data_IF_511429659775
#
_entry.id   IF_511429659775
#
_cell.length_a   1.000
_cell.length_b   1.000
_cell.length_c   1.000
_cell.angle_alpha   90.00
_cell.angle_beta   90.00
_cell.angle_gamma   90.00
#
_symmetry.space_group_name_H-M   'P 1'
#
loop_
_entity.id
_entity.type
_entity.pdbx_description
1 polymer ?
#
# COMPACT_ATOMS: atom_id res chain seq x y z
N UNK A 1 -7.76 -10.61 27.04
CA UNK A 1 -6.37 -10.53 26.71
C UNK A 1 -6.19 -9.19 26.30
N UNK A 2 -5.43 -8.05 27.01
CA UNK A 2 -5.07 -7.10 26.64
C UNK A 2 -4.07 -6.60 25.60
N UNK A 3 -3.71 -7.97 25.02
CA UNK A 3 -3.02 -7.92 23.88
C UNK A 3 -2.86 -9.37 23.12
N UNK A 4 -2.52 -9.12 21.97
CA UNK A 4 -2.67 -10.33 20.68
C UNK A 4 -1.55 -11.43 21.15
N UNK A 5 -2.01 -12.29 20.40
CA UNK A 5 -0.59 -13.58 20.43
C UNK A 5 0.43 -13.20 19.83
N UNK A 6 0.92 -11.60 18.94
CA UNK A 6 1.86 -11.36 18.45
C UNK A 6 2.32 -10.33 19.63
N UNK A 7 1.94 -9.91 20.53
CA UNK A 7 1.99 -8.99 21.86
C UNK A 7 1.45 -7.52 21.36
N UNK A 8 0.73 -7.36 20.81
CA UNK A 8 0.06 -6.11 19.78
C UNK A 8 -1.06 -5.90 20.89
N UNK A 9 -1.40 -4.34 20.99
CA UNK A 9 -2.52 -3.72 22.14
C UNK A 9 -3.71 -4.39 21.11
N UNK A 10 -4.23 -4.93 22.51
CA UNK A 10 -5.89 -5.50 21.50
C UNK A 10 -7.52 -4.54 21.88
N UNK A 11 -6.29 -3.84 23.20
CA UNK A 11 -7.16 -2.75 23.49
C UNK A 11 -6.73 -1.49 23.61
N UNK A 12 -6.81 -0.39 24.32
CA UNK A 12 -6.67 1.20 23.89
C UNK A 12 -6.10 1.08 25.52
N UNK A 13 -4.62 1.78 25.95
CA UNK A 13 -4.16 2.05 27.31
C UNK A 13 -5.18 2.98 28.25
N UNK A 14 -5.52 4.06 27.45
CA UNK A 14 -6.02 5.00 28.05
C UNK A 14 -7.69 5.28 27.83
N UNK A 15 -8.23 4.72 27.02
CA UNK A 15 -9.15 4.92 26.53
C UNK A 15 -9.51 3.23 25.63
N UNK A 16 -10.94 2.94 26.28
CA UNK A 16 -10.43 1.43 25.96
C UNK A 16 -10.88 1.03 24.09
N UNK A 17 -11.49 1.83 23.44
CA UNK A 17 -11.44 1.61 22.02
C UNK A 17 -10.74 2.64 21.26
N UNK A 18 -9.60 3.62 21.62
CA UNK A 18 -8.95 4.28 21.21
C UNK A 18 -7.33 4.12 21.51
N UNK A 19 -6.84 4.05 20.36
CA UNK A 19 -5.26 3.63 20.66
C UNK A 19 -4.06 4.65 20.97
N UNK A 20 -3.63 5.00 21.66
CA UNK A 20 -2.49 6.63 21.17
C UNK A 20 -1.73 5.88 20.18
N UNK A 21 -1.01 6.96 19.67
CA UNK A 21 -0.20 6.74 18.15
C UNK A 21 1.13 5.53 18.64
N UNK A 22 1.50 5.41 19.58
CA UNK A 22 2.92 4.28 20.34
C UNK A 22 1.86 3.08 20.34
N UNK A 23 0.79 3.02 20.55
CA UNK A 23 -0.27 1.49 20.06
C UNK A 23 -0.38 1.52 18.87
N UNK A 24 -1.07 2.42 18.16
CA UNK A 24 -0.94 2.00 16.55
C UNK A 24 0.67 1.74 16.13
N UNK A 25 1.70 2.33 16.33
CA UNK A 25 3.25 2.20 15.72
C UNK A 25 3.30 0.59 16.09
N UNK A 26 3.25 0.05 17.43
CA UNK A 26 3.50 -1.76 17.72
C UNK A 26 2.10 -1.95 16.97
N UNK A 27 1.44 -2.22 16.41
CA UNK A 27 0.27 -2.99 15.95
C UNK A 27 1.02 -3.04 14.47
N UNK A 28 1.44 -1.39 13.74
CA UNK A 28 2.21 -1.85 12.37
C UNK A 28 3.48 -2.99 12.68
N UNK A 29 4.05 -2.56 13.78
CA UNK A 29 5.15 -3.21 13.90
C UNK A 29 5.18 -5.13 13.65
N UNK A 30 4.17 -5.24 14.52
CA UNK A 30 3.58 -6.72 14.61
C UNK A 30 3.17 -7.34 13.34
N UNK A 31 2.62 -6.41 12.60
CA UNK A 31 2.03 -6.66 11.08
C UNK A 31 2.88 -6.98 10.11
N UNK A 32 4.27 -5.95 10.25
CA UNK A 32 5.01 -5.69 9.39
C UNK A 32 6.15 -6.87 9.42
N UNK A 33 6.40 -7.74 10.46
CA UNK A 33 7.34 -8.90 11.36
C UNK A 33 6.56 -9.83 10.40
N UNK A 34 5.49 -10.14 10.32
CA UNK A 34 4.60 -11.42 9.65
C UNK A 34 4.91 -11.43 8.16
N UNK A 35 4.67 -10.16 7.71
CA UNK A 35 4.60 -9.46 6.02
C UNK A 35 6.32 -9.50 6.07
N UNK A 36 7.39 -9.46 6.41
CA UNK A 36 8.51 -9.78 5.76
C UNK A 36 9.23 -10.75 5.80
N UNK A 37 8.82 -11.93 6.93
CA UNK A 37 9.22 -13.48 7.07
C UNK A 37 8.44 -13.79 6.32
N UNK A 38 7.74 -14.01 5.57
CA UNK A 38 6.53 -14.30 4.76
C UNK A 38 7.03 -14.79 3.70
N UNK A 39 7.07 -16.28 3.32
CA UNK A 39 7.39 -17.27 1.81
C UNK A 39 7.28 -16.40 0.50
N UNK A 40 8.27 -16.35 -0.45
CA UNK A 40 8.34 -15.74 -1.30
C UNK A 40 6.78 -15.88 -2.52
N UNK A 41 6.29 -17.56 -2.58
CA UNK A 41 5.55 -17.64 -3.29
C UNK A 41 4.23 -17.14 -2.56
N UNK A 42 3.80 -17.08 -1.08
CA UNK A 42 2.99 -16.50 -0.43
C UNK A 42 2.68 -14.59 -1.13
N UNK A 43 3.79 -14.32 -1.16
CA UNK A 43 3.87 -12.90 -1.47
C UNK A 43 3.53 -12.39 -2.84
N UNK A 44 4.70 -13.59 -3.65
CA UNK A 44 3.63 -13.55 -4.75
C UNK A 44 2.35 -13.57 -5.12
N UNK A 45 1.75 -14.66 -5.07
CA UNK A 45 0.44 -15.06 -4.93
C UNK A 45 -0.80 -13.92 -4.62
N UNK A 46 -0.25 -13.63 -3.36
CA UNK A 46 -1.07 -12.51 -2.55
C UNK A 46 -1.03 -11.20 -3.42
N UNK A 47 0.13 -11.34 -3.86
CA UNK A 47 0.27 -9.39 -4.98
C UNK A 47 -0.41 -10.11 -5.78
N UNK A 48 -0.33 -11.14 -6.88
CA UNK A 48 -1.05 -11.38 -7.88
C UNK A 48 -2.45 -11.38 -7.53
N UNK A 49 -3.42 -12.08 -6.62
CA UNK A 49 -4.48 -11.68 -6.52
C UNK A 49 -4.89 -10.00 -5.89
N UNK A 50 -4.03 -9.21 -5.39
CA UNK A 50 -4.19 -7.81 -5.22
C UNK A 50 -3.96 -7.43 -6.31
N UNK A 51 -3.18 -7.69 -7.02
CA UNK A 51 -2.91 -6.87 -8.46
C UNK A 51 -4.42 -7.41 -9.58
N UNK A 52 -4.86 -8.38 -9.42
CA UNK A 52 -5.79 -9.20 -10.58
C UNK A 52 -7.44 -8.32 -9.34
N UNK A 53 -7.26 -8.13 -8.01
CA UNK A 53 -8.52 -6.92 -7.70
C UNK A 53 -8.99 -5.46 -7.84
N UNK A 54 -7.18 -5.07 -8.48
CA UNK A 54 -7.46 -3.88 -8.87
C UNK A 54 -8.22 -3.20 -10.24
N UNK A 55 -8.01 -4.35 -10.72
CA UNK A 55 -9.04 -4.44 -12.27
C UNK A 55 -10.39 -4.15 -11.80
N UNK A 56 -11.12 -4.13 -10.49
CA UNK A 56 -12.73 -3.79 -10.05
C UNK A 56 -12.43 -2.06 -10.03
N UNK A 57 -11.04 -1.88 -9.39
CA UNK A 57 -11.34 -0.10 -9.52
C UNK A 57 -10.94 0.35 -10.89
N UNK A 58 -10.62 -0.01 -12.09
CA UNK A 58 -10.23 0.54 -12.78
C UNK A 58 -11.36 0.20 -14.03
N UNK A 59 -12.02 -0.99 -13.73
CA UNK A 59 -13.45 -1.55 -14.11
C UNK A 59 -14.48 -0.30 -13.95
N UNK A 60 -14.32 -0.01 -12.52
CA UNK A 60 -16.16 0.51 -11.83
C UNK A 60 -15.50 2.17 -12.17
N UNK A 61 -14.12 2.98 -12.63
CA UNK A 61 -13.88 4.38 -12.80
C UNK A 61 -14.02 4.28 -14.20
N UNK A 62 -13.67 3.51 -15.15
CA UNK A 62 -14.17 3.80 -16.53
C UNK A 62 -15.77 3.70 -16.78
N UNK A 63 -16.49 2.71 -16.29
CA UNK A 63 -17.53 2.81 -16.16
C UNK A 63 -18.63 4.18 -15.72
N UNK A 64 -18.05 4.35 -14.56
CA UNK A 64 -18.04 6.03 -14.19
C UNK A 64 -18.13 6.97 -15.06
N UNK A 65 -16.75 7.27 -15.31
CA UNK A 65 -16.31 8.28 -16.49
C UNK A 65 -17.55 8.33 -17.78
N UNK A 66 -17.74 6.64 -18.09
CA UNK A 66 -18.59 6.89 -19.61
C UNK A 66 -19.94 7.42 -18.93
N UNK A 67 -20.38 7.30 -17.92
CA UNK A 67 -21.37 7.19 -17.55
C UNK A 67 -21.94 8.74 -17.05
N UNK A 68 -20.77 9.25 -16.08
CA UNK A 68 -20.73 10.79 -16.18
C UNK A 68 -19.65 11.84 -16.25
N UNK A 69 -19.44 11.85 -17.48
CA UNK A 69 -18.26 12.62 -18.21
C UNK A 69 -17.92 13.95 -17.83
N UNK A 70 -18.96 14.44 -17.57
CA UNK A 70 -18.84 16.16 -17.30
C UNK A 70 -18.53 16.27 -15.67
N UNK A 71 -18.77 14.81 -14.75
CA UNK A 71 -18.35 14.53 -13.14
C UNK A 71 -17.88 13.60 -12.85
N UNK A 72 -16.80 14.53 -12.35
CA UNK A 72 -15.38 13.69 -11.82
C UNK A 72 -15.86 13.06 -10.59
N UNK A 73 -16.67 13.83 -9.44
CA UNK A 73 -17.19 12.98 -8.42
C UNK A 73 -18.03 12.23 -8.71
N UNK A 74 -18.64 12.36 -9.35
CA UNK A 74 -19.74 11.01 -9.78
C UNK A 74 -19.07 9.58 -10.35
N UNK A 75 -17.96 9.92 -11.31
CA UNK A 75 -17.51 9.15 -11.82
C UNK A 75 -16.51 8.19 -11.13
N UNK A 76 -16.11 9.19 -10.12
CA UNK A 76 -15.17 8.45 -8.96
C UNK A 76 -15.70 7.11 -7.84
N UNK A 77 -16.83 7.47 -8.03
CA UNK A 77 -17.85 6.51 -6.79
C UNK A 77 -17.60 5.24 -6.55
N UNK A 78 -17.33 4.52 -7.61
CA UNK A 78 -17.01 3.31 -8.01
C UNK A 78 -15.33 2.80 -7.94
N UNK A 79 -14.26 3.90 -8.08
CA UNK A 79 -13.00 3.69 -7.82
C UNK A 79 -12.84 2.76 -6.61
N UNK A 80 -13.38 3.04 -5.05
CA UNK A 80 -12.71 2.00 -3.97
C UNK A 80 -12.71 0.37 -4.45
N UNK A 81 -13.83 0.18 -4.76
CA UNK A 81 -14.18 -1.05 -4.71
C UNK A 81 -12.81 -2.32 -4.77
N UNK A 82 -12.10 -1.55 -5.53
CA UNK A 82 -10.87 -2.84 -5.87
C UNK A 82 -10.05 -2.55 -4.30
N UNK A 83 -9.77 -1.32 -3.89
CA UNK A 83 -9.36 -1.70 -2.75
C UNK A 83 -9.39 -2.49 -1.49
N UNK A 84 -10.76 -2.21 -1.45
CA UNK A 84 -12.15 -2.44 -0.42
C UNK A 84 -11.48 -3.88 -0.51
N UNK A 85 -11.45 -4.54 -2.20
CA UNK A 85 -11.49 -6.48 -1.95
C UNK A 85 -9.98 -6.54 -1.45
N UNK A 86 -8.91 -5.74 -1.73
CA UNK A 86 -7.60 -5.92 -1.41
C UNK A 86 -7.36 -5.76 -0.15
N UNK A 87 -7.96 -4.48 1.05
CA UNK A 87 -7.67 -4.38 1.89
C UNK A 87 -7.90 -5.15 3.38
N UNK A 88 -9.49 -5.40 2.72
CA UNK A 88 -10.35 -6.17 3.69
C UNK A 88 -10.00 -7.82 3.54
N UNK A 89 -9.64 -7.94 2.30
CA UNK A 89 -9.09 -9.71 2.15
C UNK A 89 -7.44 -9.68 2.41
N UNK A 90 -6.89 -8.69 2.83
CA UNK A 90 -5.29 -9.22 3.07
C UNK A 90 -4.99 -9.16 2.50
N UNK A 91 -4.92 -8.85 0.93
CA UNK A 91 -4.10 -8.91 -0.30
C UNK A 91 -2.59 -8.18 -0.05
N UNK A 92 -2.02 -8.58 -0.66
CA UNK A 92 -0.30 -7.78 -0.12
C UNK A 92 -0.44 -6.59 -1.71
N UNK A 93 -0.42 -5.32 -1.16
CA UNK A 93 -0.58 -4.84 -2.32
C UNK A 93 1.07 -3.74 -1.72
N UNK A 94 1.63 -3.62 -2.93
CA UNK A 94 3.31 -2.46 -3.03
C UNK A 94 2.82 -1.58 -2.23
N UNK A 95 1.60 -1.08 -2.17
CA UNK A 95 1.54 1.00 -1.40
C UNK A 95 1.38 0.87 -0.44
N UNK A 96 0.63 -0.89 0.18
CA UNK A 96 0.45 -1.06 1.92
C UNK A 96 1.73 -1.15 2.53
N UNK A 97 2.48 -1.86 1.70
CA UNK A 97 3.93 -2.15 2.39
C UNK A 97 5.01 -1.03 1.97
N UNK A 98 4.28 -0.03 1.85
CA UNK A 98 5.35 1.45 2.15
C UNK A 98 5.87 1.86 3.29
N UNK A 99 4.84 1.52 4.36
CA UNK A 99 4.41 1.71 5.82
C UNK A 99 5.20 0.54 7.07
N UNK A 100 4.73 -0.81 6.78
CA UNK A 100 4.58 -1.48 8.05
C UNK A 100 6.27 -2.08 7.62
N UNK A 101 7.15 -2.74 6.41
CA UNK A 101 8.03 -3.40 6.62
C UNK A 101 9.12 -1.75 6.53
N UNK A 102 8.86 -0.51 6.05
CA UNK A 102 9.46 0.63 6.11
C UNK A 102 10.06 0.75 7.75
N UNK A 103 8.77 0.92 8.37
CA UNK A 103 9.07 0.53 9.99
C UNK A 103 10.32 -0.03 10.82
N UNK A 104 10.25 -0.94 10.15
CA UNK A 104 11.50 -2.41 10.57
C UNK A 104 12.82 -1.63 9.93
N UNK A 105 12.62 -1.22 8.86
CA UNK A 105 13.99 -0.70 8.85
C UNK A 105 14.24 0.08 8.89
N UNK A 106 13.70 1.23 9.33
CA UNK A 106 14.11 2.95 9.64
C UNK A 106 14.40 2.36 11.82
N UNK A 107 13.65 1.07 12.27
CA UNK A 107 13.94 0.86 13.61
C UNK A 107 14.85 -0.06 13.75
N UNK A 108 15.73 -0.41 12.60
CA UNK A 108 16.63 -1.35 12.42
C UNK A 108 16.61 -2.61 12.98
N UNK A 109 15.30 -3.09 12.97
CA UNK A 109 14.72 -4.35 13.20
C UNK A 109 14.91 -5.32 11.57
N UNK A 110 14.58 -4.99 10.61
CA UNK A 110 14.78 -5.49 9.62
C UNK A 110 16.02 -4.37 8.30
N UNK A 111 16.30 -5.59 8.06
CA UNK A 111 18.11 -5.06 6.59
C UNK A 111 17.05 -4.64 5.87
N UNK A 112 17.47 -3.73 4.86
CA UNK A 112 17.44 -3.48 3.52
C UNK A 112 17.15 -4.15 2.63
N UNK A 113 17.85 -5.15 2.36
CA UNK A 113 17.55 -5.67 1.63
C UNK A 113 16.34 -6.86 1.44
N UNK A 114 15.58 -6.95 2.36
CA UNK A 114 14.72 -8.16 2.80
C UNK A 114 13.27 -7.08 2.72
N UNK A 115 13.27 -5.18 2.99
CA UNK A 115 12.18 -4.41 2.07
C UNK A 115 12.40 -4.55 0.61
N UNK A 116 13.46 -4.96 0.02
CA UNK A 116 13.37 -4.64 -1.47
C UNK A 116 13.10 -6.05 -1.84
N UNK A 117 13.03 -6.93 -1.37
CA UNK A 117 13.03 -8.44 -1.70
C UNK A 117 11.02 -8.23 -1.57
N UNK A 118 10.72 -7.92 -0.71
CA UNK A 118 9.42 -7.93 -0.28
C UNK A 118 8.71 -7.11 -1.58
N UNK A 119 9.17 -5.82 -1.33
CA UNK A 119 8.94 -4.58 -2.23
C UNK A 119 9.08 -5.28 -3.88
N UNK A 120 9.58 -5.97 -4.31
CA UNK A 120 9.90 -6.36 -5.58
C UNK A 120 9.10 -7.12 -6.01
N UNK A 121 9.20 -8.59 -5.06
CA UNK A 121 7.93 -9.42 -4.77
C UNK A 121 6.46 -9.46 -5.40
N UNK A 122 6.05 -7.76 -4.11
CA UNK A 122 4.41 -8.09 -4.27
C UNK A 122 4.37 -7.11 -5.83
N UNK A 123 5.39 -6.00 -6.16
CA UNK A 123 5.14 -4.98 -7.31
C UNK A 123 5.06 -6.08 -8.21
N UNK A 124 5.98 -7.14 -8.67
CA UNK A 124 6.12 -8.07 -9.45
C UNK A 124 4.47 -8.57 -9.86
N UNK A 125 3.99 -9.13 -8.28
CA UNK A 125 2.37 -9.80 -8.50
C UNK A 125 1.71 -8.95 -8.99
N UNK A 126 1.41 -7.51 -7.96
CA UNK A 126 0.30 -6.73 -8.33
C UNK A 126 0.61 -6.34 -10.04
N UNK A 127 1.60 -6.13 -10.70
CA UNK A 127 1.39 -5.77 -12.13
C UNK A 127 0.75 -7.15 -12.90
N UNK A 128 1.67 -7.70 -12.70
CA UNK A 128 1.30 -9.00 -13.21
C UNK A 128 -0.21 -9.93 -13.07
N UNK A 129 -0.72 -9.46 -11.74
CA UNK A 129 -2.25 -9.55 -11.75
C UNK A 129 -3.55 -8.25 -12.54
N UNK A 130 -2.61 -7.60 -12.42
CA UNK A 130 -2.96 -6.46 -13.25
C UNK A 130 -3.36 -6.57 -14.99
N UNK A 131 -1.76 -6.94 -15.15
CA UNK A 131 -1.43 -6.56 -16.76
C UNK A 131 -2.73 -8.40 -17.42
N UNK A 132 -3.00 -9.36 -16.50
CA UNK A 132 -3.95 -10.10 -16.44
C UNK A 132 -5.61 -9.72 -16.72
N UNK A 133 -5.77 -9.19 -15.17
CA UNK A 133 -7.21 -8.39 -16.01
C UNK A 133 -7.63 -7.53 -17.11
N UNK A 134 -6.56 -6.41 -17.01
CA UNK A 134 -6.42 -5.68 -18.14
C UNK A 134 -6.60 -6.01 -19.59
N UNK A 135 -5.94 -7.50 -19.63
CA UNK A 135 -6.02 -8.02 -20.94
C UNK A 135 -7.46 -8.67 -21.29
N UNK A 136 -7.69 -9.25 -20.18
CA UNK A 136 -9.32 -9.62 -20.24
C UNK A 136 -10.19 -8.36 -20.56
N UNK A 137 -9.90 -7.16 -19.91
CA UNK A 137 -10.59 -6.25 -20.35
C UNK A 137 -10.50 -5.69 -21.74
N UNK A 138 -9.49 -5.48 -22.21
CA UNK A 138 -9.47 -5.20 -23.47
C UNK A 138 -9.60 -6.00 -24.55
N UNK A 139 -9.93 -7.05 -24.27
CA UNK A 139 -10.44 -8.21 -25.23
C UNK A 139 -11.44 -9.26 -25.43
N UNK A 140 -12.05 -8.78 -23.88
CA UNK A 140 -13.04 -9.93 -23.32
C UNK A 140 -14.81 -9.05 -23.97
N UNK A 141 -14.54 -7.52 -24.43
CA UNK A 141 -16.09 -7.21 -24.45
C UNK A 141 -16.53 -6.92 -22.87
N UNK A 142 -15.99 -7.14 -22.17
CA UNK A 142 -16.68 -6.31 -20.55
C UNK A 142 -16.88 -5.18 -20.97
N UNK A 143 -16.01 -4.37 -20.72
CA UNK A 143 -16.58 -2.59 -21.37
C UNK A 143 -17.48 -2.53 -22.30
N UNK A 144 -18.56 -1.27 -22.08
CA UNK A 144 -18.78 -0.88 -23.31
C UNK A 144 -18.01 -0.05 -24.26
N UNK A 145 -18.38 0.58 -25.25
CA UNK A 145 -17.39 0.79 -26.31
C UNK A 145 -17.02 2.95 -25.67
N UNK A 146 -18.03 3.34 -24.87
CA UNK A 146 -17.66 4.41 -24.69
C UNK A 146 -16.67 4.17 -22.71
N UNK A 147 -16.75 2.75 -22.05
CA UNK A 147 -16.25 2.81 -21.10
C UNK A 147 -14.63 2.35 -21.64
N UNK A 148 -14.17 1.78 -22.74
CA UNK A 148 -13.42 1.69 -22.95
C UNK A 148 -12.72 2.58 -23.67
N UNK A 149 -12.87 3.59 -24.17
CA UNK A 149 -12.70 4.55 -24.26
C UNK A 149 -12.24 5.92 -23.01
N UNK A 150 -13.24 5.97 -22.19
CA UNK A 150 -12.76 6.68 -20.94
C UNK A 150 -11.63 5.71 -20.42
N UNK A 151 -11.53 4.52 -20.38
CA UNK A 151 -10.59 3.66 -19.78
C UNK A 151 -8.88 3.79 -20.36
N UNK A 152 -9.07 4.33 -21.88
CA UNK A 152 -8.17 4.57 -22.99
C UNK A 152 -7.35 6.43 -22.17
N UNK A 153 -8.53 7.46 -22.15
CA UNK A 153 -8.23 8.27 -21.97
C UNK A 153 -7.58 8.35 -20.53
N UNK A 154 -7.34 7.55 -19.62
CA UNK A 154 -6.31 8.22 -18.08
C UNK A 154 -4.89 7.48 -18.33
N UNK A 155 -4.97 6.91 -19.24
CA UNK A 155 -3.89 6.82 -19.70
C UNK A 155 -3.18 8.20 -20.72
N UNK A 156 -3.57 8.31 -21.56
CA UNK A 156 -3.58 9.27 -22.93
C UNK A 156 -3.68 10.62 -21.94
N UNK A 157 -4.40 11.27 -21.26
CA UNK A 157 -4.55 12.57 -20.94
C UNK A 157 -2.88 12.36 -19.87
N UNK A 158 -2.81 11.22 -19.11
CA UNK A 158 -2.05 11.09 -18.17
C UNK A 158 -0.74 11.69 -19.05
N UNK A 159 0.01 11.08 -20.17
CA UNK A 159 0.77 11.21 -21.26
C UNK A 159 1.14 12.87 -21.03
N UNK A 160 0.02 13.49 -21.49
CA UNK A 160 0.00 14.81 -21.51
C UNK A 160 0.73 15.49 -20.73
N UNK A 161 0.35 15.36 -19.43
CA UNK A 161 0.70 16.02 -18.38
C UNK A 161 1.93 16.31 -17.73
N UNK A 162 2.63 17.14 -17.18
CA UNK A 162 3.84 17.07 -16.92
C UNK A 162 4.74 16.02 -16.05
N UNK A 163 5.97 15.57 -16.32
CA UNK A 163 6.76 14.36 -15.57
C UNK A 163 6.23 15.05 -14.34
N UNK A 164 7.13 16.24 -13.71
CA UNK A 164 6.90 16.44 -12.46
C UNK A 164 5.46 16.62 -11.71
N UNK A 165 3.99 16.98 -12.66
CA UNK A 165 2.99 17.20 -12.28
C UNK A 165 2.67 15.51 -11.72
N UNK A 166 2.71 14.91 -12.62
CA UNK A 166 2.37 13.47 -12.35
C UNK A 166 3.41 13.10 -11.35
N UNK A 167 4.36 13.22 -11.18
CA UNK A 167 5.28 12.98 -9.78
C UNK A 167 4.50 13.08 -8.65
N UNK A 168 4.28 14.59 -8.33
CA UNK A 168 3.81 15.22 -7.15
C UNK A 168 2.84 14.54 -6.79
N UNK A 169 1.49 14.65 -7.91
CA UNK A 169 0.33 14.06 -7.67
C UNK A 169 0.46 12.69 -7.00
N UNK A 170 1.53 12.19 -7.92
CA UNK A 170 1.95 10.58 -7.41
C UNK A 170 2.12 10.26 -5.34
N UNK A 171 3.18 11.51 -5.28
CA UNK A 171 3.41 11.65 -3.73
C UNK A 171 2.64 11.77 -2.92
N UNK A 172 0.97 12.59 -3.43
CA UNK A 172 0.32 12.55 -2.56
C UNK A 172 -1.08 11.66 -2.42
N UNK A 173 -0.66 10.94 -3.29
CA UNK A 173 -1.50 9.39 -3.54
C UNK A 173 -0.86 8.51 -2.48
N UNK A 174 0.65 8.16 -2.50
CA UNK A 174 1.30 7.24 -1.70
C UNK A 174 0.89 7.91 -0.39
N UNK A 175 0.97 8.78 -0.17
CA UNK A 175 0.84 9.87 1.33
C UNK A 175 -0.64 9.50 1.71
N UNK A 176 -1.61 9.25 1.26
CA UNK A 176 -2.71 8.95 1.45
C UNK A 176 -2.99 7.09 1.54
N UNK A 177 -2.20 6.77 1.04
CA UNK A 177 -2.45 4.92 0.90
C UNK A 177 -1.59 4.57 2.37
N UNK A 178 -0.22 5.33 2.74
CA UNK A 178 0.23 5.02 3.75
C UNK A 178 -0.84 5.37 5.07
N UNK A 179 -1.51 6.24 4.76
CA UNK A 179 -2.50 6.91 5.86
C UNK A 179 -3.65 6.14 6.00
N UNK A 180 -4.01 5.56 5.07
CA UNK A 180 -4.72 4.16 5.19
C UNK A 180 -4.31 2.98 6.05
N UNK A 181 -3.23 2.76 5.28
CA UNK A 181 -2.39 1.64 6.28
C UNK A 181 -2.22 1.87 7.66
N UNK A 182 -2.16 3.17 8.33
CA UNK A 182 -1.78 3.60 9.91
C UNK A 182 -3.06 3.78 10.50
N UNK A 183 -4.09 4.20 9.39
CA UNK A 183 -5.85 4.48 10.96
C UNK A 183 -6.40 3.17 10.36
N UNK A 184 -6.33 2.50 9.67
CA UNK A 184 -6.82 0.70 9.54
C UNK A 184 -6.10 0.17 10.86
N UNK A 185 -4.37 0.32 10.99
CA UNK A 185 -4.40 -0.45 12.88
C UNK A 185 -4.68 0.30 13.10
N UNK A 186 -5.20 1.91 13.30
CA UNK A 186 -6.07 2.49 14.52
C UNK A 186 -7.27 2.23 14.73
N UNK A 187 -8.01 1.71 13.84
CA UNK A 187 -9.63 0.96 13.62
C UNK A 187 -9.73 -0.82 14.40
N UNK A 188 -10.96 -0.99 14.77
CA UNK A 188 -11.09 -1.72 15.29
C UNK A 188 -12.23 -2.78 14.81
N UNK A 189 -13.14 -2.22 14.11
CA UNK A 189 -14.19 -2.90 13.25
C UNK A 189 -14.08 -3.17 11.92
N UNK A 190 -14.34 -3.62 11.40
CA UNK A 190 -14.55 -3.70 9.67
C UNK A 190 -15.41 -2.80 9.06
N UNK A 191 -16.50 -2.25 9.88
CA UNK A 191 -17.09 -1.09 9.21
C UNK A 191 -16.19 0.47 8.75
N UNK A 192 -15.79 0.02 10.06
CA UNK A 192 -14.68 1.93 10.03
C UNK A 192 -13.00 1.33 9.05
N UNK A 193 -13.06 0.54 9.63
CA UNK A 193 -12.13 0.11 8.18
C UNK A 193 -12.84 0.33 6.40
N UNK A 194 -13.63 -0.26 6.33
CA UNK A 194 -14.50 0.03 4.95
C UNK A 194 -14.50 1.70 4.74
N UNK A 195 -15.24 2.71 5.83
CA UNK A 195 -15.35 3.77 5.25
C UNK A 195 -13.84 4.17 5.48
N UNK A 196 -12.72 4.20 5.92
CA UNK A 196 -11.70 4.82 5.80
C UNK A 196 -11.22 4.55 4.15
N UNK A 197 -11.16 3.52 4.22
CA UNK A 197 -10.79 2.70 2.44
C UNK A 197 -11.61 3.25 1.95
N UNK A 198 -12.66 3.30 1.57
CA UNK A 198 -13.94 3.79 0.77
C UNK A 198 -13.22 5.39 0.79
N UNK A 199 -13.47 6.41 1.57
CA UNK A 199 -13.11 7.71 1.46
C UNK A 199 -11.59 8.12 1.10
N UNK A 200 -10.80 7.64 1.51
CA UNK A 200 -9.41 7.98 1.11
C UNK A 200 -9.14 7.60 -0.55
N UNK A 201 -9.27 6.10 -1.01
CA UNK A 201 -9.12 5.94 -2.74
C UNK A 201 -10.31 6.93 -2.87
N UNK A 202 -11.59 7.34 -2.69
CA UNK A 202 -12.48 8.02 -3.29
C UNK A 202 -11.83 9.33 -3.79
N UNK A 203 -11.46 10.08 -2.83
CA UNK A 203 -10.49 11.08 -2.62
C UNK A 203 -9.55 11.20 -3.79
N UNK A 204 -8.72 10.07 -3.77
CA UNK A 204 -7.59 9.64 -4.88
C UNK A 204 -8.07 9.67 -6.21
N UNK A 205 -9.26 9.27 -6.09
CA UNK A 205 -9.69 9.59 -7.89
C UNK A 205 -10.61 10.80 -8.04
N UNK A 206 -11.50 11.57 -7.32
CA UNK A 206 -12.07 12.38 -7.26
C UNK A 206 -11.12 14.19 -7.33
N UNK A 207 -9.83 13.53 -6.99
CA UNK A 207 -8.80 14.81 -6.82
C UNK A 207 -7.81 14.51 -7.69
N UNK A 208 -7.82 13.38 -8.94
CA UNK A 208 -7.11 12.57 -10.13
C UNK A 208 -5.60 12.71 -9.98
N UNK A 209 -5.70 12.27 -8.45
CA UNK A 209 -4.37 11.51 -7.78
C UNK A 209 -3.84 10.07 -8.56
N UNK A 210 -2.63 10.07 -8.77
CA UNK A 210 -2.08 8.31 -9.66
C UNK A 210 -1.67 7.76 -8.54
N UNK A 211 -2.04 6.50 -8.62
CA UNK A 211 -1.87 5.74 -7.51
C UNK A 211 -1.07 4.57 -8.60
N UNK A 212 -0.24 4.30 -7.81
CA UNK A 212 0.92 3.48 -8.98
C UNK A 212 0.36 1.66 -9.20
N UNK A 213 -0.41 1.06 -8.66
CA UNK A 213 -0.93 -0.55 -9.27
C UNK A 213 -2.38 0.14 -9.95
N UNK A 214 -2.94 0.92 -9.83
CA UNK A 214 -4.18 1.40 -10.70
C UNK A 214 -3.63 1.78 -11.73
N UNK A 215 -2.51 2.85 -11.97
CA UNK A 215 -1.80 3.30 -13.13
C UNK A 215 -1.48 1.82 -14.03
N UNK A 216 -0.85 1.06 -13.55
CA UNK A 216 -0.27 -0.22 -14.21
C UNK A 216 -1.43 -0.96 -14.93
N UNK A 217 -2.66 -0.74 -14.31
CA UNK A 217 -3.50 -1.29 -14.68
C UNK A 217 -3.75 -0.81 -16.35
N UNK A 218 -4.01 0.59 -16.22
CA UNK A 218 -4.43 1.56 -16.91
C UNK A 218 -3.36 1.96 -18.14
N UNK A 219 -2.18 1.89 -17.46
CA UNK A 219 -1.01 1.56 -18.73
C UNK A 219 -1.08 0.52 -19.64
N UNK A 220 -1.33 -0.90 -18.87
CA UNK A 220 -1.13 -2.38 -19.43
C UNK A 220 -2.67 -2.60 -20.58
N UNK A 221 -4.16 -1.73 -20.10
CA UNK A 221 -5.31 -1.83 -20.98
C UNK A 221 -4.96 -0.61 -21.89
N UNK A 222 -4.44 0.44 -21.95
CA UNK A 222 -3.65 1.15 -22.94
C UNK A 222 -3.24 0.57 -23.95
N UNK A 223 -1.73 -0.30 -23.37
CA UNK A 223 -0.97 -0.40 -24.37
C UNK A 223 -2.02 -2.19 -25.23
N UNK A 224 -2.88 -3.09 -24.47
CA UNK A 224 -3.05 -3.98 -25.59
C UNK A 224 -4.37 -3.57 -26.03
N UNK A 225 -4.83 -2.18 -25.82
CA UNK A 225 -6.36 -1.78 -26.83
C UNK A 225 -5.19 -1.10 -28.12
N UNK A 226 -4.47 -0.35 -28.05
CA UNK A 226 -3.22 0.72 -28.96
C UNK A 226 -2.72 -0.06 -29.60
N UNK A 227 -1.34 -1.37 -28.75
CA UNK A 227 -0.43 -1.76 -29.40
C UNK A 227 0.81 -0.47 -29.84
N UNK A 228 1.03 0.13 -28.63
CA UNK A 228 1.54 1.44 -28.72
C UNK A 228 2.89 0.54 -27.94
N UNK A 229 4.41 1.69 -28.31
CA UNK A 229 5.32 1.18 -27.80
C UNK A 229 5.10 1.14 -26.24
N UNK A 230 5.74 0.32 -25.35
CA UNK A 230 5.77 -0.16 -23.88
C UNK A 230 6.69 1.04 -23.60
N UNK A 231 7.75 1.47 -23.63
CA UNK A 231 9.09 1.69 -23.44
C UNK A 231 8.72 3.02 -22.79
N UNK A 232 7.96 4.27 -23.68
CA UNK A 232 7.31 5.26 -23.61
C UNK A 232 6.80 5.83 -22.76
N UNK A 233 5.80 4.97 -22.46
CA UNK A 233 4.35 4.84 -21.62
C UNK A 233 4.90 4.69 -19.87
N UNK A 234 5.74 3.56 -20.37
CA UNK A 234 6.78 3.30 -18.37
C UNK A 234 7.18 4.51 -18.25
N UNK A 235 7.90 4.88 -19.02
CA UNK A 235 9.41 6.10 -18.41
C UNK A 235 8.57 7.29 -18.20
N UNK A 236 7.82 7.91 -18.93
CA UNK A 236 7.03 8.90 -19.50
C UNK A 236 5.88 9.14 -17.83
N UNK A 237 5.54 7.82 -17.86
CA UNK A 237 4.00 8.21 -17.19
C UNK A 237 4.07 6.95 -15.72
N UNK A 238 4.49 5.63 -15.94
CA UNK A 238 4.40 4.79 -15.07
C UNK A 238 5.13 4.99 -14.09
N UNK A 239 6.75 5.26 -14.02
CA UNK A 239 7.81 5.43 -13.38
C UNK A 239 7.38 6.64 -12.59
N UNK A 240 7.07 7.74 -13.00
CA UNK A 240 6.67 8.77 -11.94
C UNK A 240 5.79 8.93 -10.84
N UNK A 241 4.73 7.93 -10.81
CA UNK A 241 3.76 7.56 -10.76
C UNK A 241 4.64 6.04 -9.34
N UNK A 242 5.17 5.87 -9.70
CA UNK A 242 5.77 4.76 -9.19
C UNK A 242 6.75 5.43 -7.68
N UNK A 243 7.80 6.38 -8.59
CA UNK A 243 8.32 6.90 -7.53
C UNK A 243 8.01 7.66 -6.16
N UNK A 244 6.75 9.07 -6.83
CA UNK A 244 5.88 9.38 -6.38
C UNK A 244 5.20 8.30 -4.89
N UNK A 245 4.36 7.50 -5.29
CA UNK A 245 3.52 6.51 -4.61
C UNK A 245 5.04 6.16 -3.63
N UNK A 246 5.81 5.51 -3.63
CA UNK A 246 7.18 5.19 -3.08
C UNK A 246 7.57 6.45 -2.06
N UNK A 247 7.87 7.59 -2.63
CA UNK A 247 8.19 8.65 -1.55
C UNK A 247 7.41 9.10 -0.64
N UNK A 248 6.15 9.27 -1.19
CA UNK A 248 4.58 9.68 -0.26
C UNK A 248 4.64 8.93 0.40
N UNK A 249 4.63 7.69 0.50
CA UNK A 249 4.30 6.48 1.53
C UNK A 249 5.57 6.11 2.46
N UNK A 250 6.87 6.49 2.33
CA UNK A 250 7.91 6.58 3.20
C UNK A 250 7.86 8.15 3.85
N UNK A 251 7.41 8.96 3.36
CA UNK A 251 7.52 10.52 3.56
C UNK A 251 6.75 10.41 5.10
N UNK A 252 5.10 10.03 4.93
CA UNK A 252 4.47 10.21 6.31
C UNK A 252 5.06 9.28 7.38
N UNK A 253 5.44 8.46 7.29
CA UNK A 253 6.01 7.09 7.92
C UNK A 253 7.25 7.72 9.08
N UNK A 254 8.09 8.76 8.06
CA UNK A 254 9.16 9.31 8.26
C UNK A 254 9.11 10.61 9.20
N UNK A 255 7.88 11.00 9.10
CA UNK A 255 6.93 12.45 9.71
C UNK A 255 6.08 11.75 11.52
N UNK A 256 5.61 10.86 11.10
CA UNK A 256 4.98 10.10 12.52
C UNK A 256 6.38 9.22 13.03
N UNK A 257 7.32 8.99 12.88
CA UNK A 257 8.34 8.25 13.43
C UNK A 257 9.48 9.02 14.18
N UNK A 258 9.90 10.34 13.37
CA UNK A 258 10.30 11.76 13.77
C UNK A 258 9.76 12.09 15.13
N UNK A 259 8.36 12.68 14.66
CA UNK A 259 7.68 13.34 15.94
C UNK A 259 7.70 11.70 17.81
N UNK A 260 7.95 10.43 17.39
CA UNK A 260 7.83 9.78 18.36
C UNK A 260 9.23 9.42 18.89
N UNK A 261 9.96 9.88 18.18
CA UNK A 261 11.87 9.38 18.34
C UNK A 261 11.83 9.52 19.36
N UNK A 262 11.24 11.12 19.99
CA UNK A 262 11.63 11.15 21.79
C UNK A 262 11.40 10.37 22.53
N UNK A 263 10.55 9.27 22.53
CA UNK A 263 9.55 8.52 23.57
C UNK A 263 10.04 7.38 23.61
N UNK A 264 11.30 6.12 23.13
CA UNK A 264 11.99 5.06 23.66
C UNK A 264 12.74 4.42 22.39
N UNK A 265 13.79 3.50 23.03
CA UNK A 265 14.34 2.21 22.46
C UNK A 265 13.69 1.28 23.03
N UNK A 266 13.41 0.36 21.66
CA UNK A 266 13.20 -1.28 22.10
C UNK A 266 14.14 -1.42 23.40
N UNK A 267 14.35 -2.18 24.17
CA UNK A 267 15.41 -2.38 24.99
C UNK A 267 15.61 -4.17 24.50
N UNK A 268 14.61 -4.37 24.12
CA UNK A 268 14.62 -6.03 24.02
C UNK A 268 14.77 -6.27 22.64
N UNK A 269 15.08 -5.74 21.86
CA UNK A 269 15.02 -5.53 20.24
C UNK A 269 16.78 -5.57 19.83
N UNK A 270 17.22 -6.43 19.23
CA UNK A 270 18.61 -6.48 18.73
C UNK A 270 18.37 -5.87 17.24
N UNK A 271 18.86 -4.39 17.71
CA UNK A 271 19.62 -3.40 16.51
C UNK A 271 20.30 -4.14 15.53
N UNK A 272 20.16 -4.46 14.29
CA UNK A 272 21.16 -4.52 13.45
C UNK A 272 21.89 -3.09 13.08
N UNK A 273 23.32 -3.28 13.06
CA UNK A 273 24.45 -2.62 13.02
C UNK A 273 24.44 -2.08 11.40
N UNK A 274 25.08 -1.23 10.94
CA UNK A 274 25.00 -0.04 9.62
C UNK A 274 25.75 -1.34 8.78
N UNK A 275 25.98 -2.23 8.68
CA UNK A 275 26.34 -3.28 7.67
C UNK A 275 25.26 -4.25 7.88
N UNK A 276 25.16 -4.70 8.66
CA UNK A 276 23.35 -5.44 8.94
C UNK A 276 22.29 -5.11 8.03
N UNK A 277 22.16 -3.85 8.84
CA UNK A 277 21.05 -3.14 8.11
C UNK A 277 21.08 -2.68 6.16
N UNK A 278 22.35 -2.18 6.21
CA UNK A 278 22.08 -1.76 4.70
C UNK A 278 22.58 -3.33 3.57
N UNK A 279 23.02 -3.96 4.13
CA UNK A 279 24.04 -5.37 3.31
C UNK A 279 23.25 -6.79 3.92
N UNK A 280 22.72 -6.63 5.34
CA UNK A 280 22.42 -8.13 6.01
C UNK A 280 21.09 -8.73 5.02
N UNK A 281 20.48 -10.26 5.33
CA UNK A 281 19.44 -10.50 5.00
C UNK A 281 18.95 -11.16 5.88
N UNK A 282 18.38 -10.20 6.85
CA UNK A 282 17.69 -10.11 8.22
C UNK A 282 16.18 -9.48 8.33
N UNK A 283 15.42 -11.05 8.24
CA UNK A 283 13.36 -10.20 8.55
C UNK A 283 13.82 -10.11 9.92
N UNK A 284 12.77 -9.74 10.36
CA UNK A 284 12.44 -9.56 11.91
C UNK A 284 12.52 -10.64 12.76
N UNK A 285 13.14 -10.58 14.01
CA UNK A 285 12.59 -11.69 15.25
C UNK A 285 12.77 -12.84 14.66
N UNK A 286 13.71 -13.63 13.91
CA UNK A 286 13.80 -14.95 13.10
C UNK A 286 15.03 -15.45 14.80
N UNK A 287 14.70 -14.91 15.63
CA UNK A 287 16.01 -15.05 17.52
C UNK A 287 14.53 -15.26 18.55
N UNK A 288 13.68 -14.83 18.32
CA UNK A 288 12.60 -15.49 19.39
C UNK A 288 11.96 -17.04 19.63
N UNK A 289 12.77 -17.82 18.57
CA UNK A 289 11.88 -19.22 18.96
C UNK A 289 12.80 -20.32 20.21
N UNK A 290 13.52 -19.42 20.74
CA UNK A 290 14.22 -20.33 22.21
C UNK A 290 14.41 -19.55 23.63
N UNK A 291 13.74 -18.33 23.71
CA UNK A 291 14.34 -17.91 24.93
C UNK A 291 13.49 -16.47 24.98
N UNK A 292 12.64 -16.45 25.90
CA UNK A 292 12.28 -15.17 26.92
C UNK A 292 10.99 -14.74 26.45
N UNK A 293 10.37 -14.14 27.47
CA UNK A 293 9.45 -13.11 27.71
C UNK A 293 9.07 -12.28 26.91
N UNK A 294 7.32 -11.74 26.55
CA UNK A 294 6.89 -11.17 25.97
C UNK A 294 8.13 -9.69 26.05
N UNK A 295 8.68 -8.85 25.09
CA UNK A 295 9.03 -7.17 25.45
C UNK A 295 8.03 -6.10 26.04
N UNK A 296 7.07 -6.42 25.89
CA UNK A 296 6.17 -5.14 26.46
C UNK A 296 5.75 -5.20 28.11
N UNK A 297 6.21 -6.43 28.77
CA UNK A 297 6.24 -6.10 29.96
C UNK A 297 6.51 -4.90 30.76
N UNK A 298 7.55 -3.72 29.91
CA UNK A 298 8.34 -2.70 30.54
C UNK A 298 7.41 -1.68 30.42
N UNK A 299 6.08 -1.93 29.89
CA UNK A 299 5.02 -0.22 30.09
C UNK A 299 4.50 -0.33 30.88
N UNK A 300 4.80 -1.40 31.90
CA UNK A 300 4.30 -1.68 33.84
C UNK A 300 5.38 -0.73 34.59
N UNK A 301 6.19 -0.33 34.41
CA UNK A 301 7.32 0.22 35.47
C UNK A 301 7.46 1.63 34.76
N UNK A 302 7.19 2.30 34.66
CA UNK A 302 7.28 4.03 35.20
C UNK A 302 6.04 4.62 35.75
N UNK A 303 6.71 5.32 37.43
CA UNK A 303 6.01 5.22 38.38
C UNK A 303 4.53 5.50 38.29
#
# INVERSE_FOLDING_TARGET
>A
MDHAPSGAPAVGWAIGDRFSTEEIFVRVLASAEEEIDTRKQQLFFSGLTAGFAIVLTFLGHAVGVAAFPENSLLSAILYPVGFIYIIIGGYQLYTENTLPPVALVLSRIASFPMLLRVWSIVLLGNVVGAALGAYVLANGQVLSPDAVQAGLAFTSEGLEKDWWAVFNRSIFAGWLVAGVVWLNHAARDTISRFIIIYFIFYLIAAAELYHVITAACEVLFFLFVTGSASGTVVSEFWLPILLGNTIGGVLLFTLVNYAQTEQRRFPTIRELNMRELLFGWHGGTKQRSDSLEPAYQYFEKED
#
